data_IF_682442965228
#
_entry.id   IF_682442965228
#
_cell.length_a   1.000
_cell.length_b   1.000
_cell.length_c   1.000
_cell.angle_alpha   90.00
_cell.angle_beta   90.00
_cell.angle_gamma   90.00
#
_symmetry.space_group_name_H-M   'P 1'
#
loop_
_entity.id
_entity.type
_entity.pdbx_description
1 polymer ?
#
# COMPACT_ATOMS: atom_id res chain seq x y z
N UNK A 1 -1.79 -37.65 -23.73
CA UNK A 1 -0.74 -37.29 -23.00
C UNK A 1 -1.66 -35.77 -22.48
N UNK A 2 -2.75 -36.05 -21.11
CA UNK A 2 -3.26 -35.09 -20.92
C UNK A 2 -2.48 -33.80 -20.51
N UNK A 3 -2.45 -32.35 -20.71
CA UNK A 3 -2.44 -31.35 -19.92
C UNK A 3 -2.61 -30.91 -18.98
N UNK A 4 -1.95 -30.81 -17.79
CA UNK A 4 -2.44 -30.38 -16.57
C UNK A 4 -3.61 -28.86 -16.62
N UNK A 5 -4.59 -28.68 -15.95
CA UNK A 5 -5.46 -27.61 -16.04
C UNK A 5 -4.64 -27.17 -14.29
N UNK A 6 -3.85 -26.37 -14.48
CA UNK A 6 -3.53 -25.22 -12.95
C UNK A 6 -4.62 -24.70 -12.87
N UNK A 7 -4.85 -25.10 -11.65
CA UNK A 7 -6.29 -24.42 -10.74
C UNK A 7 -5.39 -23.03 -10.38
N UNK A 8 -4.92 -22.23 -10.91
CA UNK A 8 -4.77 -20.90 -10.33
C UNK A 8 -5.46 -20.07 -9.80
N UNK A 9 -6.90 -20.67 -9.48
CA UNK A 9 -7.95 -19.16 -8.99
C UNK A 9 -7.59 -19.08 -7.53
N UNK A 10 -6.69 -19.74 -6.69
CA UNK A 10 -6.87 -19.66 -4.78
C UNK A 10 -5.66 -18.90 -4.43
N UNK A 11 -4.85 -18.73 -5.25
CA UNK A 11 -3.94 -17.69 -4.57
C UNK A 11 -3.76 -16.15 -4.70
N UNK A 12 -4.25 -15.89 -5.51
CA UNK A 12 -4.81 -14.31 -5.50
C UNK A 12 -6.04 -13.70 -4.54
N UNK A 13 -6.67 -14.26 -4.09
CA UNK A 13 -7.88 -13.94 -2.92
C UNK A 13 -7.41 -13.88 -1.92
N UNK A 14 -6.31 -15.08 -1.27
CA UNK A 14 -5.56 -15.26 -0.06
C UNK A 14 -4.59 -14.18 0.46
N UNK A 15 -4.10 -13.71 -1.00
CA UNK A 15 -2.33 -13.14 -1.18
C UNK A 15 -3.24 -11.22 -0.55
N UNK A 16 -4.11 -10.93 -1.55
CA UNK A 16 -4.76 -9.71 -1.35
C UNK A 16 -5.34 -9.33 0.19
N UNK A 17 -6.09 -10.03 0.50
CA UNK A 17 -6.61 -10.09 1.98
C UNK A 17 -5.34 -10.00 3.07
N UNK A 18 -4.34 -10.44 2.33
CA UNK A 18 -3.61 -10.31 3.56
C UNK A 18 -2.38 -9.24 3.36
N UNK A 19 -2.40 -8.43 2.04
CA UNK A 19 -2.02 -7.10 1.77
C UNK A 19 -3.09 -6.35 2.42
N UNK A 20 -3.76 -6.63 2.45
CA UNK A 20 -4.75 -5.13 2.72
C UNK A 20 -4.80 -4.98 4.50
N UNK A 21 -4.80 -6.15 4.79
CA UNK A 21 -4.52 -6.62 6.47
C UNK A 21 -3.29 -5.88 6.46
N UNK A 22 -2.15 -6.26 6.30
CA UNK A 22 -0.73 -5.81 6.31
C UNK A 22 -0.88 -4.33 6.41
N UNK A 23 -1.31 -3.49 5.56
CA UNK A 23 -1.56 -2.10 5.39
C UNK A 23 -2.42 -1.70 6.24
N UNK A 24 -3.41 -2.15 6.66
CA UNK A 24 -4.62 -1.79 7.93
C UNK A 24 -3.90 -1.56 9.27
N UNK A 25 -2.88 -2.81 9.46
CA UNK A 25 -2.24 -2.89 10.29
C UNK A 25 -1.08 -1.88 10.48
N UNK A 26 -0.56 -1.48 10.06
CA UNK A 26 0.88 -0.59 9.53
C UNK A 26 0.14 0.83 9.61
N UNK A 27 -1.10 0.69 8.85
CA UNK A 27 -1.99 2.62 9.13
C UNK A 27 -2.29 2.59 10.52
N UNK A 28 -2.73 1.59 11.11
CA UNK A 28 -3.36 1.49 12.25
C UNK A 28 -2.46 2.07 13.40
N UNK A 29 -1.15 1.01 13.40
CA UNK A 29 0.05 1.77 14.64
C UNK A 29 0.42 2.73 13.88
N UNK A 30 0.61 3.55 12.73
CA UNK A 30 1.58 4.46 12.30
C UNK A 30 0.34 5.70 13.15
N UNK A 31 -0.88 5.65 12.40
CA UNK A 31 -2.08 6.14 12.94
C UNK A 31 -1.98 6.81 14.44
N UNK A 32 -1.98 5.81 15.16
CA UNK A 32 -2.05 5.81 16.66
C UNK A 32 -0.64 6.84 17.33
N UNK A 33 0.64 6.13 16.70
CA UNK A 33 1.68 6.74 17.08
C UNK A 33 1.72 8.04 16.95
N UNK A 34 1.84 8.34 15.30
CA UNK A 34 1.58 9.68 14.97
C UNK A 34 0.94 10.88 15.19
N UNK A 35 -0.57 10.40 15.82
CA UNK A 35 -1.35 11.18 16.44
C UNK A 35 -1.29 11.61 17.51
N UNK A 36 -0.67 10.49 18.60
CA UNK A 36 0.09 11.06 19.93
C UNK A 36 0.79 11.60 20.03
N UNK A 37 1.93 11.73 19.21
CA UNK A 37 3.27 12.56 18.59
C UNK A 37 2.66 13.51 18.81
N UNK A 38 1.54 14.21 17.69
CA UNK A 38 1.25 15.21 17.66
C UNK A 38 1.10 15.54 18.90
N UNK A 39 -0.14 15.09 19.50
CA UNK A 39 -0.66 15.72 20.46
C UNK A 39 -0.41 16.20 21.83
N UNK A 40 0.90 15.54 21.93
CA UNK A 40 1.77 15.52 23.39
C UNK A 40 2.43 17.00 22.57
N UNK A 41 3.20 16.71 21.14
CA UNK A 41 3.83 18.09 20.85
C UNK A 41 3.11 18.86 21.10
N UNK A 42 1.91 19.42 20.51
CA UNK A 42 1.48 20.69 20.83
C UNK A 42 0.98 20.70 22.43
N UNK A 43 0.56 19.93 23.10
CA UNK A 43 0.69 20.36 24.50
C UNK A 43 1.70 20.76 25.04
N UNK A 44 3.00 20.56 24.50
CA UNK A 44 4.31 20.98 25.10
C UNK A 44 4.20 22.71 24.68
N UNK A 45 3.60 23.02 23.87
CA UNK A 45 3.33 24.26 23.46
C UNK A 45 1.88 24.77 23.66
N UNK A 46 0.74 24.45 24.39
CA UNK A 46 -0.08 25.23 24.55
C UNK A 46 -1.08 24.48 25.50
N UNK A 47 -1.77 24.53 26.58
CA UNK A 47 -2.95 23.82 27.49
C UNK A 47 -4.66 24.35 26.86
N UNK A 48 -4.53 24.84 25.82
CA UNK A 48 -5.96 24.74 25.00
C UNK A 48 -6.13 23.82 24.15
N UNK A 49 -7.33 23.22 25.20
CA UNK A 49 -7.88 22.07 24.78
C UNK A 49 -8.44 22.15 23.50
N UNK A 50 -8.90 23.01 22.99
CA UNK A 50 -9.62 23.30 21.44
C UNK A 50 -8.66 23.20 20.89
N UNK A 51 -7.24 23.61 20.55
CA UNK A 51 -6.39 23.93 20.21
C UNK A 51 -5.99 22.04 19.92
N UNK A 52 -5.51 21.37 20.70
CA UNK A 52 -5.21 19.79 20.93
C UNK A 52 -6.55 18.95 20.56
N UNK A 53 -7.40 19.60 20.21
CA UNK A 53 -8.92 18.33 19.85
C UNK A 53 -8.24 18.80 18.44
N UNK A 54 -8.46 19.95 17.72
CA UNK A 54 -8.84 20.42 16.71
C UNK A 54 -6.83 19.79 15.86
N UNK A 55 -5.90 19.94 16.24
CA UNK A 55 -4.66 19.32 16.01
C UNK A 55 -4.73 18.00 16.14
N UNK A 56 -5.48 17.41 16.84
CA UNK A 56 -4.98 15.65 16.81
C UNK A 56 -6.37 15.09 15.59
N UNK A 57 -7.21 16.06 15.66
CA UNK A 57 -8.34 15.54 14.50
C UNK A 57 -7.73 15.86 13.43
N UNK A 58 -7.24 17.06 13.17
CA UNK A 58 -6.59 17.20 11.44
C UNK A 58 -5.58 16.79 11.24
N UNK A 59 -4.58 15.53 12.47
CA UNK A 59 -3.46 15.04 12.05
C UNK A 59 -4.07 13.43 12.01
N UNK A 60 -5.03 13.70 12.14
CA UNK A 60 -5.87 12.36 12.17
C UNK A 60 -6.37 11.46 10.94
N UNK A 61 -7.24 12.84 10.36
CA UNK A 61 -7.59 12.75 9.20
C UNK A 61 -6.71 12.98 7.97
N UNK A 62 -5.56 14.09 8.12
CA UNK A 62 -4.50 14.39 7.14
C UNK A 62 -3.78 12.95 6.89
N UNK A 63 -3.39 12.31 8.34
CA UNK A 63 -2.63 11.10 8.49
C UNK A 63 -3.29 10.04 7.60
N UNK A 64 -4.81 9.41 7.64
CA UNK A 64 -5.44 8.91 7.17
C UNK A 64 -5.52 8.89 5.25
N UNK A 65 -5.87 9.96 4.86
CA UNK A 65 -6.27 10.43 3.74
C UNK A 65 -4.71 9.89 3.17
N UNK A 66 -3.43 10.52 3.62
CA UNK A 66 -2.28 10.48 2.99
C UNK A 66 -1.73 9.09 3.12
N UNK A 67 -2.13 7.80 4.07
CA UNK A 67 -2.47 6.74 3.88
C UNK A 67 -2.84 5.74 2.76
N UNK A 68 -4.08 6.35 2.51
CA UNK A 68 -5.20 5.76 1.59
C UNK A 68 -4.77 6.41 0.29
N UNK A 69 -4.56 6.95 0.35
CA UNK A 69 -3.77 7.66 -1.22
C UNK A 69 -2.48 7.16 -1.64
N UNK A 70 -1.45 6.75 -1.08
CA UNK A 70 -0.31 6.26 -1.04
C UNK A 70 -0.33 4.59 -1.24
N UNK A 71 -1.62 4.16 -0.68
CA UNK A 71 -1.63 2.97 -0.79
C UNK A 71 -2.50 2.97 -2.30
N UNK A 72 -3.29 3.78 -2.94
CA UNK A 72 -3.86 3.59 -3.80
C UNK A 72 -2.87 4.03 -5.25
N UNK A 73 -1.99 4.54 -5.15
CA UNK A 73 -0.83 5.38 -5.84
C UNK A 73 -0.23 4.12 -5.81
N UNK A 74 0.68 3.36 -5.05
CA UNK A 74 0.76 1.85 -4.94
C UNK A 74 0.78 0.65 -5.50
N UNK A 75 -0.81 0.40 -5.71
CA UNK A 75 -1.27 -0.64 -6.25
C UNK A 75 -1.51 -0.05 -7.79
N UNK A 76 -1.84 0.98 -7.87
CA UNK A 76 -2.19 1.58 -9.41
C UNK A 76 -0.48 1.47 -10.57
N UNK A 77 0.14 2.15 -9.47
CA UNK A 77 1.91 1.36 -10.14
C UNK A 77 2.42 0.13 -10.52
N UNK A 78 1.86 -0.96 -9.12
CA UNK A 78 2.17 -1.96 -9.52
C UNK A 78 1.14 -2.59 -10.59
N UNK A 79 -0.12 -2.04 -10.86
CA UNK A 79 -0.72 -2.89 -12.25
C UNK A 79 -0.51 -2.38 -13.46
N UNK A 80 0.51 -1.22 -13.56
CA UNK A 80 1.05 -0.59 -15.01
C UNK A 80 2.40 -1.37 -15.13
N UNK A 81 2.70 -1.59 -13.78
CA UNK A 81 4.00 -2.27 -14.06
C UNK A 81 3.94 -3.88 -14.47
N UNK A 82 2.76 -4.44 -14.16
CA UNK A 82 2.47 -6.05 -14.48
C UNK A 82 1.87 -6.01 -16.34
N UNK A 83 1.60 -4.62 -16.19
CA UNK A 83 0.37 -4.51 -18.07
C UNK A 83 1.88 -4.12 -18.69
N UNK A 84 2.90 -3.83 -18.31
CA UNK A 84 4.28 -3.45 -19.25
C UNK A 84 4.91 -4.53 -19.47
N UNK A 85 5.21 -5.62 -18.16
CA UNK A 85 5.98 -6.50 -18.34
C UNK A 85 5.92 -7.50 -19.62
N UNK A 86 4.66 -7.59 -20.15
CA UNK A 86 4.57 -8.84 -21.16
C UNK A 86 5.16 -8.30 -22.29
N UNK A 87 5.13 -6.93 -22.72
CA UNK A 87 5.40 -6.15 -23.84
C UNK A 87 7.00 -6.25 -24.08
N UNK A 88 7.68 -5.84 -22.41
CA UNK A 88 8.96 -6.37 -22.36
C UNK A 88 9.67 -8.01 -22.65
N UNK A 89 8.84 -9.05 -22.00
CA UNK A 89 9.05 -10.41 -22.51
C UNK A 89 9.04 -10.67 -23.78
N UNK A 90 8.25 -10.01 -24.71
CA UNK A 90 7.72 -10.32 -25.67
C UNK A 90 8.93 -10.10 -26.64
N UNK A 91 9.29 -9.01 -26.23
CA UNK A 91 11.12 -8.30 -26.93
C UNK A 91 11.91 -9.10 -26.60
N UNK A 92 12.36 -9.43 -25.20
CA UNK A 92 13.24 -9.76 -25.18
C UNK A 92 13.40 -11.61 -25.96
N UNK A 93 12.08 -12.09 -25.39
CA UNK A 93 12.48 -12.98 -26.47
C UNK A 93 12.06 -13.29 -27.81
N UNK A 94 12.11 -12.18 -28.52
CA UNK A 94 12.34 -11.98 -29.72
C UNK A 94 13.80 -11.85 -30.23
N UNK A 95 14.43 -10.64 -29.20
CA UNK A 95 16.05 -10.19 -29.22
C UNK A 95 17.23 -10.90 -29.34
N UNK A 96 16.76 -12.10 -28.13
CA UNK A 96 17.94 -12.49 -27.33
C UNK A 96 17.44 -13.94 -26.41
N UNK A 97 16.74 -14.93 -27.62
CA UNK A 97 16.00 -16.33 -27.12
C UNK A 97 17.07 -17.17 -26.81
N UNK A 98 18.55 -16.90 -26.68
CA UNK A 98 19.58 -17.98 -26.17
C UNK A 98 19.79 -17.35 -24.93
N UNK A 99 19.62 -16.39 -24.40
CA UNK A 99 19.92 -15.74 -22.68
C UNK A 99 18.69 -16.20 -22.10
N UNK A 100 17.32 -16.82 -22.46
CA UNK A 100 16.13 -17.08 -21.67
C UNK A 100 15.63 -18.52 -21.69
N UNK A 101 16.93 -19.21 -22.24
CA UNK A 101 16.42 -20.90 -22.31
C UNK A 101 17.14 -21.74 -20.49
#
# INVERSE_FOLDING_TARGET
MTVPMHDEAHEGTLGSRLNWLRAAVLGANDGIVSTAGLVVGVAGATDDRSALLTAGLAGLLAGSMSMAAGEYVSVSTQLDSEKAAPALERRELREQPDAEL
#
